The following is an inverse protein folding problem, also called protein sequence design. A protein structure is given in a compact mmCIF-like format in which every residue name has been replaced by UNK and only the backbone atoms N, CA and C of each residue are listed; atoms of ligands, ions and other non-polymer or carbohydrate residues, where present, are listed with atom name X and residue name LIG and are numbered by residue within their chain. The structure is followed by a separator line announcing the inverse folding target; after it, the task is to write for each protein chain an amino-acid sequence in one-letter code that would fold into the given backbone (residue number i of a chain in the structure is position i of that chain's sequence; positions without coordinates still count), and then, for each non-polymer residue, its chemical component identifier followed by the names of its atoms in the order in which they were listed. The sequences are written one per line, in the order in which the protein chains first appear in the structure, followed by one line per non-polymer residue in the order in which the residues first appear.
data_IF_109452152037
#
_entry.id   IF_109452152037
#
_cell.length_a   1.000
_cell.length_b   1.000
_cell.length_c   1.000
_cell.angle_alpha   90.00
_cell.angle_beta   90.00
_cell.angle_gamma   90.00
#
_symmetry.space_group_name_H-M   'P 1'
#
loop_
_entity.id
_entity.type
_entity.pdbx_description
1 polymer ?
#
# COMPACT_ATOMS: atom_id res chain seq x y z
N UNK A 1 -19.79 17.92 33.02
CA UNK A 1 -19.67 18.75 31.76
C UNK A 1 -21.12 18.10 31.07
N UNK A 2 -21.59 18.91 30.75
CA UNK A 2 -23.52 18.96 30.49
C UNK A 2 -23.80 18.35 29.05
N UNK A 3 -24.63 17.15 28.71
CA UNK A 3 -24.59 16.20 27.37
C UNK A 3 -25.31 16.43 26.90
N UNK A 4 -25.74 18.62 26.88
CA UNK A 4 -26.74 18.85 25.92
C UNK A 4 -25.85 19.67 25.12
N UNK A 5 -24.74 19.67 25.29
CA UNK A 5 -23.78 20.97 24.45
C UNK A 5 -23.02 20.31 23.20
N UNK A 6 -23.34 18.73 22.88
CA UNK A 6 -23.27 17.92 21.95
C UNK A 6 -24.00 18.06 20.64
N UNK A 7 -25.42 18.41 20.76
CA UNK A 7 -26.11 18.24 20.28
C UNK A 7 -26.42 19.02 18.98
N UNK A 8 -25.77 20.32 18.91
CA UNK A 8 -25.46 21.37 17.36
C UNK A 8 -23.91 21.29 16.95
N UNK A 9 -23.90 20.27 16.62
CA UNK A 9 -23.05 20.08 15.21
C UNK A 9 -23.77 21.00 14.17
N UNK A 10 -23.95 22.01 14.08
CA UNK A 10 -25.09 22.50 12.79
C UNK A 10 -24.10 22.33 11.27
N UNK A 11 -25.25 21.11 10.49
CA UNK A 11 -24.72 20.83 9.24
C UNK A 11 -23.52 22.01 8.66
N UNK A 12 -24.33 23.19 8.60
CA UNK A 12 -23.97 24.34 8.08
C UNK A 12 -21.88 24.39 8.50
N UNK A 13 -21.70 24.28 9.42
CA UNK A 13 -20.57 23.97 9.91
C UNK A 13 -19.39 23.41 9.30
N UNK A 14 -19.90 22.03 9.15
CA UNK A 14 -19.52 20.76 8.26
C UNK A 14 -18.82 21.10 6.63
N UNK A 15 -20.01 22.12 6.29
CA UNK A 15 -19.38 22.08 4.58
C UNK A 15 -18.64 23.53 5.26
N UNK A 16 -18.75 24.06 5.78
CA UNK A 16 -17.51 25.45 6.55
C UNK A 16 -16.35 24.63 6.70
N UNK A 17 -16.45 24.02 7.73
CA UNK A 17 -15.07 22.99 7.96
C UNK A 17 -14.38 22.24 6.63
N UNK A 18 -15.13 21.73 5.74
CA UNK A 18 -14.47 21.03 4.60
C UNK A 18 -14.14 21.76 3.49
N UNK A 19 -14.86 23.35 3.72
CA UNK A 19 -14.21 24.54 2.65
C UNK A 19 -12.69 24.44 2.97
N UNK A 20 -12.61 24.69 4.54
CA UNK A 20 -11.29 25.00 5.20
C UNK A 20 -10.36 24.30 5.03
N UNK A 21 -10.57 22.46 4.85
CA UNK A 21 -9.67 21.95 4.83
C UNK A 21 -9.26 21.73 3.15
N UNK A 22 -10.03 22.35 2.46
CA UNK A 22 -9.85 22.25 0.87
C UNK A 22 -8.45 23.63 0.68
N UNK A 23 -8.29 24.28 1.73
CA UNK A 23 -7.34 25.58 1.01
C UNK A 23 -6.30 25.15 1.43
N UNK A 24 -5.46 25.53 1.10
CA UNK A 24 -4.10 24.74 1.40
C UNK A 24 -3.47 25.80 2.89
N UNK A 25 -2.79 25.23 3.92
CA UNK A 25 -2.48 25.73 5.51
C UNK A 25 -1.09 26.28 5.34
N UNK A 26 -1.31 27.37 6.24
CA UNK A 26 -0.29 27.87 6.45
C UNK A 26 0.72 28.21 7.02
N UNK A 27 0.50 27.48 8.12
CA UNK A 27 1.84 26.53 9.36
C UNK A 27 1.87 25.12 8.59
N UNK A 28 2.63 24.79 9.35
CA UNK A 28 3.29 23.19 9.11
C UNK A 28 2.27 22.51 10.17
N UNK A 29 2.15 23.51 11.54
CA UNK A 29 0.70 22.27 12.12
C UNK A 29 -0.43 21.98 11.06
N UNK A 30 -0.83 23.25 10.62
CA UNK A 30 -2.44 22.99 9.76
C UNK A 30 -1.89 22.07 8.70
N UNK A 31 -1.10 21.98 7.83
CA UNK A 31 -0.91 21.20 6.95
C UNK A 31 -0.76 19.63 7.80
N UNK A 32 -0.22 19.40 8.77
CA UNK A 32 -0.33 18.16 9.50
C UNK A 32 -1.60 18.03 9.83
N UNK A 33 -2.39 19.03 10.63
CA UNK A 33 -3.51 18.04 10.93
C UNK A 33 -4.77 18.13 9.50
N UNK A 34 -4.71 19.25 8.58
CA UNK A 34 -5.53 18.85 7.29
C UNK A 34 -4.52 17.44 6.77
N UNK A 35 -3.27 16.81 6.41
CA UNK A 35 -3.32 15.93 6.13
C UNK A 35 -3.45 14.85 7.01
N UNK A 36 -3.26 14.97 8.34
CA UNK A 36 -3.92 13.22 8.85
C UNK A 36 -5.42 12.83 8.78
N UNK A 37 -6.02 14.23 8.75
CA UNK A 37 -7.47 14.50 8.42
C UNK A 37 -7.79 13.36 6.91
N UNK A 38 -7.26 13.88 5.81
CA UNK A 38 -6.66 13.01 4.35
C UNK A 38 -6.53 11.52 4.09
N UNK A 39 -5.37 11.26 5.20
CA UNK A 39 -4.74 9.88 5.47
C UNK A 39 -5.49 9.32 6.13
N UNK A 40 -6.74 9.64 7.26
CA UNK A 40 -7.55 8.90 8.07
C UNK A 40 -8.71 8.60 7.25
N UNK A 41 -9.09 9.65 6.06
CA UNK A 41 -10.11 9.70 5.21
C UNK A 41 -9.92 8.29 4.30
N UNK A 42 -8.56 8.51 3.35
CA UNK A 42 -7.98 7.42 2.55
C UNK A 42 -8.42 5.63 3.22
N UNK A 43 -7.39 5.73 4.73
CA UNK A 43 -7.41 4.61 5.01
C UNK A 43 -9.06 3.96 5.63
N UNK A 44 -10.16 4.99 5.76
CA UNK A 44 -11.49 4.82 6.29
C UNK A 44 -12.06 4.09 4.38
N UNK A 45 -11.99 4.95 3.96
CA UNK A 45 -12.20 4.78 2.13
C UNK A 45 -11.64 3.15 1.90
N UNK A 46 -10.56 3.05 1.79
CA UNK A 46 -9.80 1.86 1.46
C UNK A 46 -10.58 0.84 2.07
N UNK A 47 -10.31 0.75 3.54
CA UNK A 47 -11.17 -0.31 4.14
C UNK A 47 -12.77 -0.52 4.04
N UNK A 48 -13.97 0.45 3.65
CA UNK A 48 -14.75 -0.10 3.10
C UNK A 48 -14.79 -0.52 1.79
N UNK A 49 -14.22 0.18 1.04
CA UNK A 49 -14.41 -0.37 -0.26
C UNK A 49 -13.54 -2.19 -0.07
N UNK A 50 -12.84 -2.04 0.62
CA UNK A 50 -11.66 -3.53 0.64
C UNK A 50 -12.92 -4.77 1.29
N UNK A 51 -13.55 -4.02 2.54
CA UNK A 51 -14.73 -4.65 3.01
C UNK A 51 -15.57 -5.28 1.59
N UNK A 52 -16.57 -4.57 1.31
CA UNK A 52 -17.43 -4.23 0.18
C UNK A 52 -17.27 -5.45 -0.79
N UNK A 53 -15.88 -5.03 -1.65
CA UNK A 53 -15.00 -5.90 -2.27
C UNK A 53 -15.08 -7.31 -1.96
N UNK A 54 -14.74 -8.01 -0.67
CA UNK A 54 -13.98 -9.20 -0.42
C UNK A 54 -15.62 -9.84 0.31
N UNK A 55 -16.60 -8.99 0.73
CA UNK A 55 -17.83 -9.56 0.61
C UNK A 55 -18.61 -10.10 -0.58
N UNK A 56 -18.36 -9.09 -1.40
CA UNK A 56 -19.15 -9.14 -2.70
C UNK A 56 -18.40 -10.70 -3.50
N UNK A 57 -16.84 -10.64 -3.74
CA UNK A 57 -16.39 -11.88 -3.97
C UNK A 57 -16.45 -12.92 -3.52
N UNK A 58 -16.49 -13.15 -2.34
CA UNK A 58 -16.79 -14.50 -1.74
C UNK A 58 -17.40 -14.92 -1.51
N UNK A 59 -18.67 -14.57 -2.38
CA UNK A 59 -20.17 -14.95 -2.64
C UNK A 59 -20.24 -15.12 -3.72
N UNK A 60 -19.34 -14.76 -4.96
CA UNK A 60 -19.71 -15.23 -6.31
C UNK A 60 -18.02 -15.82 -6.72
N UNK A 61 -17.05 -16.14 -6.38
CA UNK A 61 -15.82 -16.24 -5.98
C UNK A 61 -15.45 -18.23 -5.02
N UNK A 62 -15.07 -19.21 -5.49
CA UNK A 62 -14.98 -19.96 -4.93
C UNK A 62 -13.54 -19.87 -3.81
N UNK A 63 -13.20 -20.49 -2.53
CA UNK A 63 -11.94 -20.04 -1.82
C UNK A 63 -10.79 -20.61 -2.42
N UNK A 64 -11.04 -21.53 -3.82
CA UNK A 64 -9.83 -21.94 -4.26
C UNK A 64 -9.53 -20.80 -5.72
N UNK A 65 -10.28 -20.09 -5.77
CA UNK A 65 -9.93 -18.53 -6.34
C UNK A 65 -9.02 -18.12 -6.17
N UNK A 66 -9.62 -17.14 -4.51
CA UNK A 66 -8.43 -16.39 -3.56
C UNK A 66 -7.55 -17.17 -2.94
N UNK A 67 -7.05 -18.28 -3.31
CA UNK A 67 -6.35 -19.09 -2.68
C UNK A 67 -5.02 -18.53 -4.01
N UNK A 68 -5.55 -19.28 -5.34
CA UNK A 68 -4.89 -19.62 -6.11
C UNK A 68 -3.60 -17.34 -6.41
N UNK A 69 -5.17 -16.73 -6.38
CA UNK A 69 -4.72 -15.19 -6.68
C UNK A 69 -3.80 -15.42 -5.33
N UNK A 70 -3.52 -15.46 -4.14
CA UNK A 70 -3.37 -15.81 -2.89
C UNK A 70 -1.86 -15.60 -2.96
N UNK A 71 -1.65 -17.19 -4.08
CA UNK A 71 -0.42 -17.81 -3.86
C UNK A 71 0.64 -16.67 -4.83
N UNK A 72 -0.04 -16.60 -6.04
CA UNK A 72 0.28 -15.61 -7.08
C UNK A 72 0.34 -14.38 -6.18
N UNK A 73 0.13 -13.24 -5.08
CA UNK A 73 0.52 -12.34 -4.74
C UNK A 73 1.69 -12.52 -3.82
N UNK A 74 1.69 -13.94 -3.48
CA UNK A 74 2.96 -14.21 -2.22
C UNK A 74 3.79 -14.03 -3.09
N UNK A 75 4.15 -14.96 -4.29
CA UNK A 75 5.32 -14.94 -5.33
C UNK A 75 5.96 -13.30 -5.78
N UNK A 76 4.51 -12.59 -6.02
CA UNK A 76 4.67 -11.56 -6.43
C UNK A 76 5.59 -10.46 -5.32
N UNK A 77 5.44 -10.58 -4.01
CA UNK A 77 5.19 -9.50 -2.76
C UNK A 77 6.67 -10.39 -2.40
N UNK A 78 7.32 -11.23 -2.84
CA UNK A 78 8.72 -12.19 -2.36
C UNK A 78 9.76 -11.41 -3.22
N UNK A 79 9.14 -11.17 -4.78
CA UNK A 79 10.41 -11.01 -5.43
C UNK A 79 10.31 -9.41 -5.05
N UNK A 80 9.08 -8.41 -4.98
CA UNK A 80 8.87 -7.15 -4.60
C UNK A 80 9.76 -6.80 -3.37
N UNK A 81 9.54 -7.62 -2.85
CA UNK A 81 9.92 -7.12 -1.30
C UNK A 81 12.03 -7.82 -1.26
N UNK A 82 12.63 -9.06 -1.79
CA UNK A 82 13.38 -9.24 -1.83
C UNK A 82 14.42 -7.93 -3.28
N UNK A 83 13.61 -7.63 -4.14
CA UNK A 83 14.40 -6.26 -4.91
C UNK A 83 13.83 -5.00 -4.10
N UNK A 84 13.64 -5.01 -3.13
CA UNK A 84 13.92 -3.16 -2.59
C UNK A 84 14.70 -2.52 -2.57
N UNK A 85 15.12 -1.40 -3.76
CA UNK A 85 16.18 -0.75 -3.36
C UNK A 85 16.08 0.42 -2.23
N UNK A 86 15.03 0.46 -1.63
CA UNK A 86 14.95 1.27 -0.63
C UNK A 86 15.03 2.81 -0.83
N UNK A 87 15.49 3.17 -2.19
CA UNK A 87 15.40 4.75 -2.84
C UNK A 87 13.98 5.76 -2.57
N UNK A 88 12.75 4.74 -2.37
CA UNK A 88 11.63 6.01 -2.19
C UNK A 88 11.62 6.29 -0.86
N UNK A 89 12.04 5.59 0.61
CA UNK A 89 12.39 5.88 1.40
C UNK A 89 13.56 6.73 1.70
N UNK A 90 14.65 6.86 1.09
CA UNK A 90 15.99 7.26 1.31
C UNK A 90 15.33 8.71 0.73
N UNK A 91 14.61 9.19 -0.61
CA UNK A 91 14.06 9.96 -0.98
C UNK A 91 13.32 11.24 -0.09
N UNK A 92 12.58 10.65 0.69
CA UNK A 92 11.70 10.59 1.85
C UNK A 92 12.44 11.49 3.14
N UNK A 93 13.29 10.98 3.02
CA UNK A 93 14.30 10.82 4.37
C UNK A 93 15.39 11.99 4.16
N UNK A 94 15.88 12.53 2.82
CA UNK A 94 16.40 13.06 3.02
C UNK A 94 15.98 14.59 2.71
N UNK A 95 16.77 15.32 3.61
CA UNK A 95 16.33 17.08 3.52
C UNK A 95 16.56 17.77 2.74
N UNK A 96 17.24 17.71 1.89
CA UNK A 96 17.48 18.58 1.10
C UNK A 96 16.80 18.30 -0.41
N UNK A 97 16.87 19.55 -1.27
CA UNK A 97 16.42 19.32 -2.78
C UNK A 97 16.45 17.88 -3.22
N UNK A 98 15.73 17.53 -3.55
CA UNK A 98 15.46 15.88 -3.95
C UNK A 98 15.11 16.02 -5.06
N UNK A 99 15.01 16.87 -6.09
CA UNK A 99 14.67 17.05 -7.16
C UNK A 99 14.98 16.37 -8.87
N UNK A 100 16.53 16.66 -8.36
CA UNK A 100 17.41 15.59 -9.27
C UNK A 100 18.00 14.74 -9.12
N UNK A 101 17.28 13.80 -7.89
CA UNK A 101 16.91 12.46 -7.74
C UNK A 101 15.95 11.69 -8.59
N UNK A 102 15.22 12.23 -8.91
CA UNK A 102 13.82 11.75 -9.15
C UNK A 102 13.78 10.96 -10.66
N UNK A 103 14.53 11.67 -11.24
CA UNK A 103 15.02 10.74 -12.75
C UNK A 103 15.79 9.19 -12.49
N UNK A 104 16.90 9.30 -11.70
CA UNK A 104 17.30 8.23 -11.34
C UNK A 104 16.69 7.58 -10.57
N UNK A 105 15.59 7.57 -9.92
CA UNK A 105 15.13 7.30 -8.59
C UNK A 105 13.78 6.46 -10.00
N UNK A 106 13.32 6.83 -10.65
CA UNK A 106 12.22 6.68 -11.69
C UNK A 106 12.67 5.46 -12.84
N UNK A 107 14.06 6.10 -12.52
CA UNK A 107 14.68 5.39 -13.97
C UNK A 107 15.13 3.46 -13.51
N UNK A 108 15.62 3.95 -12.42
CA UNK A 108 16.35 2.76 -11.45
C UNK A 108 14.39 1.45 -11.04
N UNK A 109 13.78 2.10 -10.77
CA UNK A 109 12.30 1.75 -10.72
C UNK A 109 11.84 0.85 -11.78
N UNK A 110 11.99 1.43 -12.78
CA UNK A 110 11.58 1.21 -14.08
C UNK A 110 11.96 -0.22 -14.22
N UNK A 111 13.24 -0.25 -14.15
CA UNK A 111 14.29 -1.28 -14.40
C UNK A 111 14.29 -2.55 -13.58
N UNK A 112 14.07 -2.19 -12.28
CA UNK A 112 13.54 -3.55 -11.55
C UNK A 112 12.35 -3.22 -11.27
N UNK A 113 11.17 -2.87 -11.94
CA UNK A 113 9.79 -3.67 -11.86
C UNK A 113 9.89 -4.46 -13.75
N UNK A 114 11.09 -4.25 -14.75
CA UNK A 114 11.07 -5.08 -16.07
C UNK A 114 11.65 -6.15 -15.56
N UNK A 115 12.44 -6.17 -14.56
CA UNK A 115 13.44 -7.44 -14.28
C UNK A 115 12.58 -8.01 -13.52
N UNK A 116 11.72 -7.50 -12.51
CA UNK A 116 10.85 -9.07 -11.35
C UNK A 116 9.58 -9.30 -12.82
N UNK A 117 9.18 -8.13 -13.43
CA UNK A 117 8.00 -8.96 -14.37
C UNK A 117 8.39 -10.37 -15.44
N UNK A 118 10.49 -9.83 -15.88
CA UNK A 118 10.80 -11.28 -16.57
C UNK A 118 11.00 -12.14 -15.41
N UNK A 119 11.65 -12.26 -14.47
CA UNK A 119 11.66 -12.90 -13.38
C UNK A 119 10.21 -14.09 -13.06
N UNK A 120 9.07 -13.42 -13.00
CA UNK A 120 8.09 -13.99 -12.53
C UNK A 120 7.59 -14.69 -13.87
N UNK A 121 7.77 -14.49 -15.05
CA UNK A 121 7.52 -14.80 -16.07
C UNK A 121 7.85 -16.25 -16.19
N UNK A 122 9.48 -16.23 -15.91
CA UNK A 122 10.37 -17.53 -15.87
C UNK A 122 9.71 -18.78 -14.74
N UNK A 123 9.31 -17.51 -13.22
CA UNK A 123 9.60 -18.21 -12.54
C UNK A 123 7.88 -18.64 -12.19
N UNK A 124 6.88 -18.64 -13.03
CA UNK A 124 5.91 -19.04 -12.82
C UNK A 124 5.45 -20.27 -12.83
N UNK A 125 6.05 -21.32 -13.67
CA UNK A 125 6.22 -22.82 -13.82
C UNK A 125 6.75 -23.47 -13.11
N UNK A 126 7.58 -22.76 -12.06
CA UNK A 126 8.51 -22.82 -10.83
C UNK A 126 7.03 -22.89 -9.59
N UNK A 127 7.19 -21.85 -9.50
CA UNK A 127 5.97 -21.32 -8.66
C UNK A 127 4.62 -23.13 -8.86
N UNK A 128 4.04 -22.56 -9.81
CA UNK A 128 2.56 -23.37 -9.96
C UNK A 128 3.30 -24.42 -9.76
N UNK A 129 4.62 -25.27 -10.08
CA UNK A 129 5.03 -26.76 -9.28
C UNK A 129 4.72 -27.08 -7.74
N UNK A 130 5.40 -25.88 -7.28
CA UNK A 130 5.92 -25.71 -6.12
C UNK A 130 4.96 -25.83 -4.97
N UNK A 131 3.58 -25.20 -5.37
CA UNK A 131 2.32 -25.25 -4.95
C UNK A 131 1.74 -26.08 -5.36
N UNK A 132 1.64 -26.94 -6.21
CA UNK A 132 0.71 -27.99 -6.99
C UNK A 132 -0.41 -27.48 -7.65
N UNK A 133 -0.28 -26.18 -8.05
CA UNK A 133 -1.28 -25.59 -8.65
C UNK A 133 -1.17 -24.56 -9.96
N UNK A 134 -1.19 -25.78 -11.03
CA UNK A 134 -1.34 -25.22 -12.34
C UNK A 134 -2.27 -23.86 -12.90
N UNK A 135 -2.92 -23.89 -12.34
CA UNK A 135 -3.66 -22.40 -12.40
C UNK A 135 -3.04 -21.01 -11.76
N UNK A 136 -2.15 -20.93 -11.20
CA UNK A 136 -1.11 -20.18 -11.01
C UNK A 136 0.28 -19.31 -11.84
N UNK A 137 0.43 -20.26 -13.14
CA UNK A 137 1.33 -20.00 -13.90
C UNK A 137 0.81 -18.94 -14.47
N UNK A 138 -0.29 -19.17 -15.40
CA UNK A 138 -0.67 -17.77 -16.58
C UNK A 138 -1.24 -16.56 -15.37
N UNK A 139 -1.68 -17.01 -14.46
CA UNK A 139 -1.89 -15.36 -13.25
C UNK A 139 -0.70 -14.97 -13.02
N UNK A 140 0.09 -15.32 -12.69
CA UNK A 140 1.78 -14.71 -12.32
C UNK A 140 2.47 -14.33 -13.79
N UNK A 141 2.36 -14.62 -14.71
CA UNK A 141 2.66 -14.11 -16.18
C UNK A 141 1.98 -12.70 -15.99
N UNK A 142 0.22 -12.56 -16.11
CA UNK A 142 -0.40 -11.53 -16.08
C UNK A 142 -0.27 -10.67 -14.80
N UNK A 143 -0.09 -11.01 -13.53
CA UNK A 143 0.42 -10.36 -12.30
C UNK A 143 1.51 -9.07 -12.73
N UNK A 144 2.84 -9.78 -13.65
CA UNK A 144 3.95 -9.40 -13.94
C UNK A 144 3.91 -7.90 -14.42
N UNK A 145 2.55 -7.95 -15.34
CA UNK A 145 2.20 -6.64 -15.69
C UNK A 145 2.15 -5.49 -15.28
N UNK A 146 1.20 -6.34 -13.61
CA UNK A 146 0.91 -5.15 -12.58
C UNK A 146 2.51 -4.22 -12.02
N UNK A 147 3.26 -5.23 -11.92
CA UNK A 147 4.40 -4.75 -11.52
C UNK A 147 5.15 -3.43 -12.60
N UNK A 148 5.27 -3.93 -13.62
CA UNK A 148 5.42 -2.83 -14.97
C UNK A 148 4.76 -1.67 -14.81
N UNK A 149 3.42 -1.46 -14.64
CA UNK A 149 2.28 -0.63 -14.50
C UNK A 149 2.94 0.19 -13.32
N UNK A 150 3.11 -0.27 -12.30
CA UNK A 150 3.51 0.18 -10.88
C UNK A 150 5.04 1.04 -10.80
N UNK A 151 6.13 0.25 -11.62
CA UNK A 151 6.96 1.24 -12.16
C UNK A 151 7.46 1.94 -12.81
N UNK A 152 6.39 1.87 -13.81
CA UNK A 152 6.03 3.11 -14.99
C UNK A 152 5.35 4.54 -14.23
N UNK A 153 4.85 4.24 -12.92
CA UNK A 153 3.99 5.45 -12.16
C UNK A 153 5.38 6.83 -12.18
N UNK A 154 4.78 7.97 -12.02
CA UNK A 154 5.13 8.82 -11.71
C UNK A 154 5.88 9.34 -10.72
N UNK A 155 7.06 9.73 -10.29
CA UNK A 155 7.73 9.55 -9.28
C UNK A 155 7.41 10.72 -8.35
N UNK A 156 7.16 11.62 -8.58
CA UNK A 156 6.56 12.43 -8.27
C UNK A 156 5.50 12.42 -7.23
N UNK A 157 4.60 11.54 -7.59
CA UNK A 157 3.46 10.79 -6.29
C UNK A 157 4.06 11.11 -4.99
N UNK A 158 5.42 10.43 -5.17
CA UNK A 158 5.97 10.70 -3.47
C UNK A 158 6.51 12.06 -2.92
N UNK A 159 6.22 12.79 -3.81
CA UNK A 159 6.44 14.36 -3.10
C UNK A 159 5.26 14.82 -2.75
N UNK A 160 3.67 14.08 -2.76
CA UNK A 160 2.31 14.57 -2.40
C UNK A 160 2.85 14.02 -0.75
N UNK A 161 3.30 12.61 -0.52
CA UNK A 161 3.63 12.50 1.12
C UNK A 161 4.79 13.12 1.78
N UNK A 162 5.57 13.55 1.19
CA UNK A 162 6.28 14.42 1.67
C UNK A 162 6.51 16.20 1.73
N UNK A 163 5.67 16.57 0.71
CA UNK A 163 5.16 17.86 0.90
C UNK A 163 3.65 18.18 1.80
N UNK A 164 3.35 16.66 2.56
CA UNK A 164 2.13 17.25 2.74
C UNK A 164 0.85 17.31 1.87
N UNK A 165 0.99 16.89 0.84
CA UNK A 165 -0.52 17.16 -0.05
C UNK A 165 -0.95 15.99 -0.46
N UNK A 166 -1.87 15.44 1.10
CA UNK A 166 -2.44 14.40 1.27
C UNK A 166 -4.17 14.00 0.59
N UNK A 167 -4.07 15.61 0.35
CA UNK A 167 -5.67 15.46 -0.96
C UNK A 167 -4.54 15.06 -2.47
N UNK A 168 -3.80 15.15 -2.95
CA UNK A 168 -3.56 14.70 -4.18
C UNK A 168 -3.04 13.38 -4.07
N UNK A 169 -2.66 12.90 -2.77
CA UNK A 169 -2.16 11.17 -3.06
C UNK A 169 -3.71 10.57 -2.36
N UNK A 170 -4.68 11.57 -1.85
CA UNK A 170 -5.98 10.58 -1.61
C UNK A 170 -6.85 10.61 -3.08
N UNK A 171 -6.97 10.91 -3.83
CA UNK A 171 -7.51 11.07 -5.08
C UNK A 171 -6.52 10.54 -6.05
N UNK A 172 -5.59 10.34 -6.15
CA UNK A 172 -4.45 9.41 -6.64
C UNK A 172 -5.13 7.72 -6.28
N UNK A 173 -4.81 7.35 -5.28
CA UNK A 173 -5.20 6.41 -4.81
C UNK A 173 -6.67 6.00 -4.64
N UNK A 174 -7.80 6.48 -4.27
CA UNK A 174 -9.11 6.46 -4.28
C UNK A 174 -9.42 5.89 -5.69
N UNK A 175 -9.31 6.65 -6.46
CA UNK A 175 -9.49 6.59 -8.02
C UNK A 175 -9.00 4.63 -8.33
N UNK A 176 -7.53 4.58 -8.13
CA UNK A 176 -7.21 3.03 -7.83
C UNK A 176 -7.76 2.31 -7.50
N UNK A 177 -8.32 2.18 -6.39
CA UNK A 177 -9.14 1.91 -5.45
C UNK A 177 -10.56 1.56 -5.94
N UNK A 178 -11.22 2.42 -6.30
CA UNK A 178 -12.73 2.16 -6.75
C UNK A 178 -12.14 1.52 -7.78
N UNK A 179 -11.44 1.86 -8.97
CA UNK A 179 -11.31 1.02 -10.64
C UNK A 179 -11.54 -0.21 -9.84
N UNK A 180 -10.50 -0.70 -9.47
CA UNK A 180 -10.04 -2.11 -8.56
C UNK A 180 -11.38 -2.99 -8.43
N UNK A 181 -11.96 -2.42 -7.15
CA UNK A 181 -13.04 -2.76 -6.76
C UNK A 181 -14.19 -2.94 -7.79
N UNK A 182 -14.93 -1.97 -8.61
CA UNK A 182 -15.95 -1.84 -9.49
C UNK A 182 -15.52 -3.02 -10.75
N UNK A 183 -14.26 -3.03 -11.19
CA UNK A 183 -13.82 -3.92 -12.29
C UNK A 183 -13.56 -5.44 -12.27
N UNK A 184 -13.22 -6.14 -10.65
CA UNK A 184 -12.82 -6.91 -10.05
C UNK A 184 -14.81 -7.75 -9.79
N UNK A 185 -15.26 -6.49 -9.33
CA UNK A 185 -17.07 -6.96 -8.80
C UNK A 185 -17.66 -7.45 -10.52
N UNK A 186 -17.48 -6.52 -11.61
CA UNK A 186 -18.15 -6.98 -12.53
C UNK A 186 -17.42 -7.95 -13.13
N UNK A 187 -16.22 -7.94 -13.33
CA UNK A 187 -15.60 -9.69 -13.67
C UNK A 187 -16.36 -10.53 -13.02
N UNK A 188 -16.30 -10.68 -11.86
CA UNK A 188 -16.38 -11.16 -11.07
C UNK A 188 -18.45 -12.26 -11.34
N UNK A 189 -18.82 -10.85 -11.70
CA UNK A 189 -20.59 -11.72 -12.25
C UNK A 189 -20.34 -12.55 -13.35
N UNK A 190 -19.52 -11.77 -14.58
CA UNK A 190 -19.08 -12.53 -15.82
C UNK A 190 -18.52 -13.39 -15.82
N UNK A 191 -17.58 -13.66 -15.44
CA UNK A 191 -16.51 -15.00 -15.50
C UNK A 191 -16.22 -15.70 -14.22
N UNK A 192 -16.49 -15.30 -13.17
CA UNK A 192 -17.18 -16.44 -11.57
C UNK A 192 -15.86 -16.80 -11.36
N UNK A 193 -14.50 -16.99 -11.92
CA UNK A 193 -13.29 -17.27 -11.47
C UNK A 193 -12.21 -16.50 -11.22
N UNK A 194 -10.97 -17.07 -10.57
CA UNK A 194 -9.82 -16.35 -10.57
C UNK A 194 -9.45 -15.04 -11.24
N UNK A 195 -9.80 -14.74 -12.32
CA UNK A 195 -9.26 -13.91 -13.34
C UNK A 195 -10.22 -12.42 -13.00
N UNK A 196 -11.17 -12.16 -11.99
CA UNK A 196 -11.81 -11.06 -11.56
C UNK A 196 -11.06 -10.50 -10.82
N UNK A 197 -10.16 -11.28 -10.02
CA UNK A 197 -9.34 -10.36 -8.98
C UNK A 197 -7.58 -10.32 -9.58
N UNK A 198 -6.94 -10.55 -10.65
CA UNK A 198 -6.17 -10.31 -11.57
C UNK A 198 -6.79 -8.97 -12.27
N UNK A 199 -7.94 -9.24 -13.29
CA UNK A 199 -8.34 -7.78 -13.84
C UNK A 199 -8.77 -6.85 -12.65
N UNK A 200 -9.50 -6.58 -11.88
CA UNK A 200 -9.06 -5.64 -10.86
C UNK A 200 -8.21 -5.04 -10.58
N UNK A 201 -6.93 -6.25 -9.76
CA UNK A 201 -5.73 -5.66 -9.68
C UNK A 201 -4.73 -4.62 -10.85
N UNK A 202 -5.24 -5.37 -12.36
CA UNK A 202 -4.80 -4.58 -13.55
C UNK A 202 -5.11 -3.23 -13.32
N UNK A 203 -6.42 -3.48 -13.69
CA UNK A 203 -7.27 -1.91 -13.72
C UNK A 203 -7.06 -1.03 -13.00
N UNK A 204 -7.19 -1.58 -11.58
CA UNK A 204 -6.48 -0.54 -10.36
C UNK A 204 -5.11 -0.02 -10.40
N UNK A 205 -4.02 -0.34 -10.78
CA UNK A 205 -2.74 -0.08 -11.09
C UNK A 205 -2.50 0.70 -12.85
N UNK A 206 -3.41 0.31 -13.43
CA UNK A 206 -3.39 1.17 -15.11
C UNK A 206 -4.18 3.06 -14.29
N UNK A 207 -4.80 2.75 -13.53
CA UNK A 207 -5.78 3.82 -13.12
C UNK A 207 -4.70 4.81 -12.44
N UNK A 208 -4.31 4.07 -11.44
CA UNK A 208 -2.97 4.65 -10.94
C UNK A 208 -1.88 5.28 -11.33
N UNK A 209 -1.22 4.36 -12.54
CA UNK A 209 -0.29 4.91 -13.24
C UNK A 209 -1.01 6.19 -14.04
N UNK A 210 -1.86 5.93 -14.39
CA UNK A 210 -2.45 6.98 -15.34
C UNK A 210 -2.74 8.69 -14.85
N UNK A 211 -3.27 8.44 -13.45
CA UNK A 211 -3.72 9.34 -12.50
C UNK A 211 -2.18 10.28 -12.03
N UNK A 212 -1.06 9.21 -11.75
CA UNK A 212 0.31 9.89 -11.11
C UNK A 212 0.77 11.21 -12.61
N UNK A 213 0.51 10.69 -13.68
CA UNK A 213 1.01 11.63 -14.94
C UNK A 213 -0.34 12.83 -14.93
N UNK A 214 -1.46 12.50 -14.72
CA UNK A 214 -2.70 14.21 -14.76
C UNK A 214 -2.52 14.63 -13.70
N UNK A 215 -2.17 14.41 -12.07
CA UNK A 215 -2.14 15.01 -10.90
C UNK A 215 -1.40 15.94 -11.22
N UNK A 216 -0.06 15.28 -11.07
CA UNK A 216 1.32 15.86 -11.01
C UNK A 216 1.88 16.44 -12.64
N UNK A 217 2.73 17.44 -13.02
CA UNK A 217 3.20 18.20 -14.33
C UNK A 217 4.60 17.59 -14.58
N UNK A 218 5.45 16.85 -13.35
CA UNK A 218 6.07 16.28 -13.64
C UNK A 218 6.42 15.07 -14.91
N UNK A 219 7.44 15.10 -15.57
CA UNK A 219 7.38 13.88 -16.27
C UNK A 219 8.96 13.67 -16.49
N UNK A 220 9.01 12.07 -15.87
CA UNK A 220 10.23 11.92 -15.40
C UNK A 220 10.85 11.22 -16.95
N UNK A 221 12.14 11.33 -17.00
CA UNK A 221 13.31 11.02 -17.76
C UNK A 221 13.90 10.04 -17.82
N UNK A 222 14.55 9.25 -18.73
CA UNK A 222 15.24 8.12 -18.47
C UNK A 222 16.41 9.12 -18.62
N UNK A 223 17.14 8.53 -17.04
CA UNK A 223 18.56 9.28 -16.60
C UNK A 223 18.61 8.58 -15.47
N UNK A 224 20.12 8.24 -15.74
CA UNK A 224 20.80 7.08 -14.40
C UNK A 224 22.17 8.00 -14.27
N UNK A 225 22.27 8.55 -12.73
CA UNK A 225 23.40 9.03 -12.44
C UNK A 225 24.05 7.99 -11.60
N UNK A 226 24.98 7.53 -12.02
CA UNK A 226 25.51 6.10 -10.90
C UNK A 226 26.07 6.92 -9.66
N UNK A 227 26.45 7.76 -9.27
CA UNK A 227 26.68 8.61 -7.85
C UNK A 227 25.48 8.62 -6.70
N UNK A 228 24.80 9.08 -7.76
CA UNK A 228 22.92 9.01 -6.58
C UNK A 228 22.62 7.57 -6.59
N UNK A 229 22.62 7.25 -7.63
CA UNK A 229 22.44 5.51 -7.26
C UNK A 229 23.13 4.85 -6.27
N UNK A 230 24.49 4.95 -6.01
CA UNK A 230 25.26 4.34 -5.31
C UNK A 230 24.70 4.87 -3.88
N UNK A 231 24.53 6.61 -3.25
CA UNK A 231 24.31 7.05 -2.54
C UNK A 231 22.93 6.50 -2.00
N UNK A 232 21.56 6.38 -2.82
CA UNK A 232 20.83 5.99 -2.57
C UNK A 232 20.58 4.30 -1.98
N UNK A 233 21.52 3.69 -2.93
CA UNK A 233 21.63 2.36 -2.63
C UNK A 233 22.09 1.76 -1.18
N UNK A 234 23.27 2.49 -0.79
CA UNK A 234 24.28 2.09 0.81
C UNK A 234 23.00 2.96 1.81
N UNK A 235 21.95 3.32 1.61
CA UNK A 235 20.55 4.02 2.55
C UNK A 235 19.91 2.70 2.19
N UNK A 236 19.52 2.40 1.25
CA UNK A 236 18.41 1.40 1.24
C UNK A 236 18.68 -0.26 1.72
N UNK A 237 20.58 -0.35 1.73
CA UNK A 237 20.55 -2.33 1.87
C UNK A 237 20.15 -2.50 3.32
N UNK A 238 20.62 -1.75 3.65
CA UNK A 238 19.83 -1.85 5.00
C UNK A 238 17.88 -2.40 5.44
N UNK A 239 17.29 -1.38 4.15
CA UNK A 239 15.39 -1.52 4.73
C UNK A 239 15.17 -2.72 3.90
N UNK A 240 16.13 -3.22 2.62
CA UNK A 240 16.13 -4.55 2.02
C UNK A 240 16.41 -5.67 3.26
N UNK A 241 17.06 -5.55 4.13
CA UNK A 241 17.72 -6.98 4.64
C UNK A 241 16.66 -6.99 5.84
N UNK A 242 15.90 -5.68 6.43
CA UNK A 242 14.57 -5.74 7.56
C UNK A 242 13.95 -6.22 6.49
N UNK A 243 13.43 -5.79 5.65
CA UNK A 243 12.22 -6.42 4.78
C UNK A 243 12.31 -7.52 4.38
N UNK A 244 13.26 -8.44 3.99
CA UNK A 244 13.14 -9.38 4.21
C UNK A 244 12.70 -10.31 5.40
N UNK A 245 13.75 -10.28 6.27
CA UNK A 245 13.53 -10.97 7.55
C UNK A 245 11.87 -10.75 8.03
N UNK A 246 11.45 -9.33 7.67
CA UNK A 246 9.74 -9.04 8.07
C UNK A 246 8.58 -10.00 7.19
N UNK A 247 9.15 -10.49 5.62
CA UNK A 247 8.30 -11.06 4.82
C UNK A 247 8.04 -12.65 5.23
N UNK A 248 9.29 -13.16 5.78
CA UNK A 248 9.21 -14.44 6.49
C UNK A 248 8.29 -14.34 7.56
N UNK A 249 8.31 -13.14 8.59
CA UNK A 249 7.46 -13.45 9.30
C UNK A 249 6.28 -13.53 9.37
N UNK A 250 5.95 -11.99 7.99
CA UNK A 250 4.05 -11.32 7.71
C UNK A 250 3.90 -12.60 6.94
N UNK A 251 3.94 -13.81 5.99
CA UNK A 251 3.84 -14.70 4.95
C UNK A 251 4.48 -15.70 5.09
N UNK A 252 5.35 -16.29 5.94
CA UNK A 252 5.89 -17.56 6.30
C UNK A 252 4.63 -18.58 6.40
N UNK A 253 3.48 -18.38 7.31
CA UNK A 253 2.80 -18.93 7.67
C UNK A 253 2.03 -19.57 6.30
N UNK A 254 1.74 -18.40 5.40
CA UNK A 254 0.56 -18.28 4.15
C UNK A 254 1.83 -19.05 3.08
N UNK A 255 2.82 -19.04 2.97
CA UNK A 255 4.00 -20.13 1.91
C UNK A 255 3.49 -21.50 2.72
N UNK A 256 3.21 -21.62 3.85
CA UNK A 256 3.40 -23.44 4.72
C UNK A 256 2.12 -23.96 4.31
N UNK A 257 0.77 -23.11 4.60
CA UNK A 257 -0.09 -23.58 4.19
C UNK A 257 -0.73 -23.45 2.95
N UNK A 258 -0.19 -22.81 1.72
CA UNK A 258 -0.74 -22.76 0.16
C UNK A 258 0.76 -24.23 0.37
N UNK A 259 1.98 -24.26 0.28
CA UNK A 259 2.35 -25.71 0.06
C UNK A 259 1.34 -26.96 0.65
N UNK A 260 1.61 -27.03 1.62
CA UNK A 260 1.09 -28.32 2.39
C UNK A 260 -0.29 -28.57 2.62
N UNK A 261 -0.96 -27.49 2.41
CA UNK A 261 -2.79 -27.93 2.41
C UNK A 261 -3.34 -27.28 0.89
N UNK A 262 -2.68 -26.67 0.37
CA UNK A 262 -2.64 -26.30 -0.88
C UNK A 262 -3.71 -25.24 -1.26
N UNK A 263 -3.84 -24.53 -2.49
CA UNK A 263 -4.91 -23.50 -2.68
C UNK A 263 -6.12 -23.35 -2.06
N UNK A 264 -7.04 -24.25 -1.65
CA UNK A 264 -8.26 -23.73 -1.45
C UNK A 264 -7.92 -22.94 0.05
N UNK A 265 -7.60 -24.15 0.92
CA UNK A 265 -7.04 -24.27 2.39
C UNK A 265 -6.64 -22.45 2.49
N UNK A 266 -5.58 -22.39 1.69
CA UNK A 266 -4.63 -21.10 1.83
C UNK A 266 -5.67 -19.80 1.53
N UNK A 267 -6.66 -19.86 0.82
CA UNK A 267 -8.20 -18.98 0.19
C UNK A 267 -8.63 -19.08 1.55
N UNK A 268 -9.17 -20.34 2.15
CA UNK A 268 -9.85 -19.97 3.58
C UNK A 268 -8.74 -19.11 4.59
N UNK A 269 -7.46 -19.39 4.86
CA UNK A 269 -6.93 -18.67 5.97
C UNK A 269 -6.86 -17.41 5.61
N UNK A 270 -6.29 -16.69 4.70
CA UNK A 270 -5.91 -15.42 4.06
C UNK A 270 -7.56 -14.29 4.49
N UNK A 271 -8.60 -15.04 4.44
CA UNK A 271 -9.77 -14.67 4.12
C UNK A 271 -10.26 -14.61 5.31
N UNK A 272 -10.04 -15.34 6.35
CA UNK A 272 -10.13 -15.42 7.81
C UNK A 272 -9.48 -13.91 8.62
N UNK A 273 -8.11 -14.54 8.46
CA UNK A 273 -6.77 -13.65 8.82
C UNK A 273 -7.32 -12.45 8.61
N UNK A 274 -7.41 -12.28 6.88
CA UNK A 274 -8.01 -10.41 6.48
C UNK A 274 -9.12 -9.96 7.74
N UNK A 275 -9.82 -11.29 8.20
CA UNK A 275 -11.39 -10.09 9.02
C UNK A 275 -10.68 -10.55 10.32
N UNK A 276 -9.92 -11.31 11.00
CA UNK A 276 -9.74 -11.00 12.01
C UNK A 276 -8.58 -10.31 12.52
N UNK A 277 -7.90 -9.74 11.33
CA UNK A 277 -6.91 -9.41 12.00
C UNK A 277 -6.77 -7.54 11.69
N UNK A 278 -8.48 -7.11 11.31
CA UNK A 278 -9.23 -6.11 11.35
C UNK A 278 -9.06 -4.87 12.37
N UNK A 279 -9.23 -5.64 13.32
CA UNK A 279 -9.50 -5.32 14.60
C UNK A 279 -8.25 -4.80 15.39
N UNK A 280 -7.52 -5.67 15.46
CA UNK A 280 -5.65 -5.39 15.58
C UNK A 280 -4.95 -4.21 15.09
N UNK A 281 -4.81 -4.61 13.68
CA UNK A 281 -4.33 -3.78 13.07
C UNK A 281 -4.96 -2.03 13.02
N UNK A 282 -6.44 -1.79 13.37
CA UNK A 282 -6.54 -0.17 13.30
C UNK A 282 -6.81 0.21 15.00
N UNK A 283 -6.95 -0.91 16.07
CA UNK A 283 -6.57 -0.15 17.46
C UNK A 283 -5.02 0.29 17.43
N UNK A 284 -4.17 -0.83 17.17
CA UNK A 284 -2.79 -0.42 17.34
C UNK A 284 -2.45 0.71 16.25
N UNK A 285 -2.61 1.10 15.20
CA UNK A 285 -2.01 2.05 14.61
C UNK A 285 -2.81 3.64 15.22
N UNK A 286 -3.92 3.68 15.65
CA UNK A 286 -4.70 4.60 16.13
C UNK A 286 -3.99 4.80 17.17
N UNK A 287 -4.14 4.09 18.23
CA UNK A 287 -2.70 4.31 19.25
C UNK A 287 -1.43 4.64 18.85
N UNK A 288 -0.60 3.78 18.34
CA UNK A 288 0.44 4.28 17.90
C UNK A 288 0.46 5.62 17.16
N UNK A 289 -0.43 6.23 16.28
CA UNK A 289 -0.76 7.56 15.66
C UNK A 289 -0.34 8.48 16.79
N UNK A 290 -1.32 8.28 18.20
CA UNK A 290 -1.36 9.42 19.04
C UNK A 290 -0.14 9.03 20.11
N UNK A 291 0.40 7.96 20.29
CA UNK A 291 1.64 7.86 21.17
C UNK A 291 2.58 8.68 20.74
N UNK A 292 3.20 7.78 19.48
CA UNK A 292 4.48 8.75 19.43
C UNK A 292 4.66 9.64 19.75
N UNK A 293 4.08 11.09 18.59
CA UNK A 293 4.25 12.22 19.33
C UNK A 293 4.33 12.55 20.45
N UNK A 294 3.22 12.10 21.55
CA UNK A 294 3.29 12.01 22.77
C UNK A 294 4.41 12.14 23.76
N UNK A 295 5.07 10.56 23.67
CA UNK A 295 6.80 9.92 23.69
C UNK A 295 7.45 10.98 22.92
N UNK A 296 7.87 11.23 22.21
CA UNK A 296 8.53 12.27 21.36
C UNK A 296 8.42 13.37 21.86
N UNK A 297 7.75 13.86 22.72
CA UNK A 297 7.90 15.41 23.36
C UNK A 297 8.18 14.98 24.91
N UNK A 298 8.57 13.56 25.49
CA UNK A 298 8.52 13.29 26.92
C UNK A 298 10.10 12.63 27.13
N UNK A 299 10.67 12.92 25.55
CA UNK A 299 12.11 11.71 25.59
C UNK A 299 12.52 12.35 26.31
N UNK A 300 12.73 13.45 26.69
CA UNK A 300 14.00 14.43 27.70
C UNK A 300 13.73 14.03 28.96
N UNK A 301 12.82 13.34 29.69
CA UNK A 301 12.07 13.34 30.64
C UNK A 301 11.69 11.63 30.91
N UNK A 302 12.55 11.05 31.29
CA UNK A 302 12.23 9.37 31.38
C UNK A 302 11.43 8.78 32.23
N UNK A 303 11.20 9.10 33.40
CA UNK A 303 10.20 9.30 34.29
C UNK A 303 8.98 9.03 34.13
N UNK A 304 8.42 10.25 33.48
CA UNK A 304 7.58 10.56 32.60
C UNK A 304 7.14 9.95 31.19
N UNK A 305 8.36 9.65 30.61
CA UNK A 305 8.19 8.94 29.60
C UNK A 305 7.71 7.16 30.05
N UNK A 306 8.15 6.80 31.08
CA UNK A 306 8.18 5.74 31.73
C UNK A 306 6.45 5.15 32.29
N UNK A 307 6.20 6.32 32.71
CA UNK A 307 4.63 6.41 33.63
C UNK A 307 3.52 6.63 31.95
N UNK A 308 3.93 7.09 30.98
CA UNK A 308 3.10 7.27 29.76
C UNK A 308 2.95 5.93 29.01
N UNK A 309 4.18 5.46 29.16
CA UNK A 309 4.11 4.26 28.37
C UNK A 309 3.37 3.21 29.11
N UNK A 310 3.39 3.29 30.57
CA UNK A 310 2.68 1.91 31.17
C UNK A 310 1.44 2.03 31.27
N UNK A 311 0.87 3.90 30.89
CA UNK A 311 -0.48 3.78 30.98
C UNK A 311 -1.37 3.59 29.74
N UNK A 312 -0.28 3.55 28.86
CA UNK A 312 -0.96 3.12 27.17
C UNK A 312 -1.10 1.17 27.27
N UNK A 313 -0.22 0.62 27.89
CA UNK A 313 -0.38 -0.07 27.99
C UNK A 313 -1.12 -1.24 28.84
N UNK A 314 -1.78 -0.16 29.76
CA UNK A 314 -3.43 -1.09 30.62
C UNK A 314 -4.70 -0.71 29.65
#
# INVERSE_FOLDING_TARGET
MNAKTLKRVNLKNGKKLFKKLKEPGNSLTEKTLKGGFWVFGLRITDRIFGLIRTIILARLLSPNDFGVFGIALLALSALDTFSQTGFKQALIQKKEETKDYLNTTWTVGVIRALFIAVILFFLAPLAANFFETPAVEPILKVIGISIILQGLTNIAVLYFEKELEFQKFFKYQFLGTITDVVVSITAAFLLKNVWALVFGLLAGNLVRCIMSYVIDKYRPKIQLNKNQAKELFNFGKWIMGSSIMMFFLTEGDDILIGKILGATMLGFYQMAYKISNLPATEITHVISQVTFPAYSKLQDNIPKLKEAYLKVLQ
#
